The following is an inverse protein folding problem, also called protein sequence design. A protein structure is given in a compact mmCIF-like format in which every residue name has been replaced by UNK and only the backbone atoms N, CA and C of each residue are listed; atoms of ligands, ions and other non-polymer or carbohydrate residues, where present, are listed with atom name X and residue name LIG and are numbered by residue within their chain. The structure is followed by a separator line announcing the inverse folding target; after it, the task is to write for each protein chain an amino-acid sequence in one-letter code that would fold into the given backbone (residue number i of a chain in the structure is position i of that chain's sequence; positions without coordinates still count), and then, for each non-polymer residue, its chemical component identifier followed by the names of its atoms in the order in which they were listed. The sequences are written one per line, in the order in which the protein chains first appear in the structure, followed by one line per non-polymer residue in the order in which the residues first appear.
data_IF_361390210656
#
_entry.id   IF_361390210656
#
_cell.length_a   1.000
_cell.length_b   1.000
_cell.length_c   1.000
_cell.angle_alpha   90.00
_cell.angle_beta   90.00
_cell.angle_gamma   90.00
#
_symmetry.space_group_name_H-M   'P 1'
#
loop_
_entity.id
_entity.type
_entity.pdbx_description
1 polymer ?
#
# COMPACT_ATOMS: atom_id res chain seq x y z
N UNK A 1 12.33 8.07 1.80
CA UNK A 1 10.78 7.85 2.05
C UNK A 1 10.24 6.51 3.02
N UNK A 2 9.74 6.78 3.76
CA UNK A 2 9.50 5.35 4.25
C UNK A 2 8.68 4.34 3.83
N UNK A 3 9.59 2.73 4.22
CA UNK A 3 8.28 1.86 3.06
C UNK A 3 7.54 1.44 3.66
N UNK A 4 6.01 1.95 3.04
CA UNK A 4 4.94 1.40 3.48
C UNK A 4 4.59 -0.44 3.42
N UNK A 5 5.12 -1.08 3.09
CA UNK A 5 5.35 -2.64 2.65
C UNK A 5 6.39 -2.87 3.63
N UNK A 6 6.00 -4.13 3.90
CA UNK A 6 6.81 -4.96 4.80
C UNK A 6 7.15 -6.25 3.69
N UNK A 7 8.39 -6.21 2.85
CA UNK A 7 8.82 -7.37 2.25
C UNK A 7 8.84 -8.30 2.79
N UNK A 8 8.79 -8.99 3.34
CA UNK A 8 8.72 -10.26 4.08
C UNK A 8 7.36 -10.88 4.08
N UNK A 9 6.45 -9.95 4.77
CA UNK A 9 4.94 -10.30 4.38
C UNK A 9 4.56 -10.51 3.04
N UNK A 10 5.04 -9.44 2.59
CA UNK A 10 4.77 -9.49 0.42
C UNK A 10 5.51 -10.84 0.01
N UNK A 11 6.95 -11.52 0.16
CA UNK A 11 7.37 -12.44 -0.39
C UNK A 11 6.79 -13.91 0.09
N UNK A 12 6.26 -14.07 1.58
CA UNK A 12 6.22 -15.01 1.63
C UNK A 12 4.27 -14.94 1.61
N UNK A 13 3.53 -14.20 1.47
CA UNK A 13 2.22 -14.67 0.42
C UNK A 13 2.48 -14.91 -0.96
N UNK A 14 3.02 -14.32 -1.76
CA UNK A 14 3.71 -15.13 -3.67
C UNK A 14 3.62 -16.34 -2.95
N UNK A 15 4.60 -16.47 -1.94
CA UNK A 15 5.43 -17.93 -2.23
C UNK A 15 4.71 -18.75 -1.62
N UNK A 16 3.38 -18.50 -0.90
CA UNK A 16 2.51 -19.40 -0.53
C UNK A 16 1.20 -19.65 -1.71
N UNK A 17 1.73 -18.86 -2.51
CA UNK A 17 0.78 -18.85 -3.86
C UNK A 17 1.41 -19.77 -5.01
N UNK A 18 3.01 -20.11 -4.74
CA UNK A 18 3.91 -20.80 -5.88
C UNK A 18 4.37 -19.77 -6.58
N UNK A 19 4.62 -18.45 -5.80
CA UNK A 19 5.17 -17.50 -6.90
C UNK A 19 6.16 -16.86 -6.26
N UNK A 20 7.30 -16.64 -7.22
CA UNK A 20 8.11 -15.38 -6.83
C UNK A 20 8.29 -14.38 -7.41
N UNK A 21 9.10 -13.63 -6.14
CA UNK A 21 9.06 -11.73 -6.65
C UNK A 21 10.13 -11.42 -7.33
N UNK A 22 10.45 -10.02 -8.15
CA UNK A 22 11.74 -9.86 -8.21
C UNK A 22 11.83 -8.63 -7.18
N UNK A 23 12.90 -7.98 -7.11
CA UNK A 23 13.18 -6.88 -6.15
C UNK A 23 12.48 -5.45 -6.46
N UNK A 24 12.22 -5.38 -7.80
CA UNK A 24 11.82 -3.85 -8.46
C UNK A 24 9.85 -4.01 -8.12
N UNK A 25 9.69 -5.49 -8.07
CA UNK A 25 8.06 -5.53 -7.44
C UNK A 25 7.76 -4.38 -5.97
N UNK A 26 8.48 -4.64 -5.27
CA UNK A 26 8.60 -4.01 -3.82
C UNK A 26 8.77 -2.64 -4.00
N UNK A 27 9.15 -1.71 -4.68
CA UNK A 27 9.27 -0.72 -5.22
C UNK A 27 8.18 -0.16 -6.19
N UNK A 28 7.59 -0.72 -6.80
CA UNK A 28 5.87 -0.74 -7.67
C UNK A 28 4.85 -0.79 -6.49
N UNK A 29 5.10 -1.77 -6.13
CA UNK A 29 4.14 -2.39 -4.66
C UNK A 29 3.86 -0.77 -3.73
N UNK A 30 4.98 -0.44 -3.28
CA UNK A 30 5.37 0.58 -1.86
C UNK A 30 4.56 1.91 -2.77
N UNK A 31 4.83 2.15 -4.06
CA UNK A 31 3.98 3.65 -5.10
C UNK A 31 2.53 2.84 -5.40
N UNK A 32 2.21 1.94 -5.17
CA UNK A 32 0.81 2.03 -5.66
C UNK A 32 -0.06 1.56 -4.35
N UNK A 33 0.83 1.31 -2.91
CA UNK A 33 -0.04 1.63 -1.45
C UNK A 33 0.11 3.07 -1.45
N UNK A 34 1.33 3.57 -1.54
CA UNK A 34 1.20 5.23 -1.31
C UNK A 34 -0.02 6.00 -1.90
N UNK A 35 0.38 5.59 -3.34
CA UNK A 35 -0.88 6.64 -4.27
C UNK A 35 -2.35 6.07 -3.91
N UNK A 36 -2.99 4.67 -3.01
CA UNK A 36 -3.97 4.50 -2.40
C UNK A 36 -4.20 5.49 -1.47
N UNK A 37 -2.98 5.18 -0.30
CA UNK A 37 -3.21 6.47 0.91
C UNK A 37 -3.57 7.67 0.53
N UNK A 38 -2.75 8.46 -0.47
CA UNK A 38 -2.97 9.68 -1.28
C UNK A 38 -4.61 9.84 -1.44
N UNK A 39 -4.94 9.15 -2.50
CA UNK A 39 -6.12 9.79 -2.60
C UNK A 39 -7.52 8.99 -1.39
N UNK A 40 -6.83 7.89 -0.38
CA UNK A 40 -7.97 8.44 0.77
C UNK A 40 -7.50 9.52 1.61
N UNK A 41 -6.69 9.77 1.79
CA UNK A 41 -6.28 10.93 2.13
C UNK A 41 -7.11 12.67 1.67
N UNK A 42 -7.17 12.91 0.34
CA UNK A 42 -7.96 13.45 -0.05
C UNK A 42 -9.40 13.29 0.20
N UNK A 43 -10.13 12.25 0.05
CA UNK A 43 -11.33 12.01 0.35
C UNK A 43 -11.74 12.26 1.88
N UNK A 44 -11.24 11.93 3.15
CA UNK A 44 -11.00 12.83 4.53
C UNK A 44 -11.17 13.73 4.50
N UNK A 45 -9.88 14.70 3.63
CA UNK A 45 -10.12 16.03 3.69
C UNK A 45 -10.89 16.55 3.18
N UNK A 46 -12.17 16.04 2.15
CA UNK A 46 -13.01 16.45 1.36
C UNK A 46 -14.38 16.64 2.64
N UNK A 47 -14.36 15.33 3.67
CA UNK A 47 -14.85 15.09 4.34
C UNK A 47 -15.10 15.74 5.74
N UNK A 48 -14.10 16.99 6.12
CA UNK A 48 -13.58 17.71 6.65
C UNK A 48 -13.20 16.69 8.05
N UNK A 49 -12.22 15.54 7.49
CA UNK A 49 -12.10 14.31 9.02
C UNK A 49 -10.81 14.55 8.71
N UNK A 50 -10.20 14.54 9.75
CA UNK A 50 -8.45 14.34 10.15
C UNK A 50 -7.88 12.82 10.31
N UNK A 51 -9.08 11.79 10.44
CA UNK A 51 -8.79 10.64 10.38
C UNK A 51 -9.02 9.77 8.88
N UNK A 52 -8.77 8.85 8.66
CA UNK A 52 -8.72 8.01 7.08
C UNK A 52 -9.30 7.01 7.84
N UNK A 53 -10.63 6.68 7.13
CA UNK A 53 -10.84 5.61 7.10
C UNK A 53 -11.50 4.48 6.46
N UNK A 54 -11.88 3.22 6.48
CA UNK A 54 -12.08 2.56 5.73
C UNK A 54 -12.42 3.07 4.45
N UNK A 55 -13.90 4.21 4.22
CA UNK A 55 -14.68 4.27 3.19
C UNK A 55 -13.50 4.91 2.18
N UNK A 56 -12.32 5.31 2.95
CA UNK A 56 -12.19 6.95 1.96
C UNK A 56 -10.45 5.42 0.88
N UNK A 57 -10.94 4.20 1.22
CA UNK A 57 -9.61 3.29 0.63
C UNK A 57 -9.91 3.51 -0.99
#
# INVERSE_FOLDING_TARGET
MASLIVKSAVAEFLKKKGMRCSTELYAALDKAVAAKLDRALERAKKNKRSTVMEQDL
#
